data_IF_674255819783
#
_entry.id   IF_674255819783
#
_cell.length_a   1.000
_cell.length_b   1.000
_cell.length_c   1.000
_cell.angle_alpha   90.00
_cell.angle_beta   90.00
_cell.angle_gamma   90.00
#
_symmetry.space_group_name_H-M   'P 1'
#
loop_
_entity.id
_entity.type
_entity.pdbx_description
1 polymer ?
#
# COMPACT_ATOMS: atom_id res chain seq x y z
N UNK A 1 -7.57 15.20 6.75
CA UNK A 1 -8.17 13.25 6.53
C UNK A 1 -6.76 12.74 6.47
N UNK A 2 -6.61 12.11 6.99
CA UNK A 2 -5.15 10.72 6.80
C UNK A 2 -5.19 10.44 5.78
N UNK A 3 -4.37 10.22 5.49
CA UNK A 3 -4.24 9.04 4.33
C UNK A 3 -4.45 7.99 4.74
N UNK A 4 -5.52 7.23 3.24
CA UNK A 4 -5.91 5.80 3.67
C UNK A 4 -4.19 5.20 4.30
N UNK A 5 -3.28 5.50 3.93
CA UNK A 5 -2.37 4.03 4.44
C UNK A 5 -1.69 4.55 5.71
N UNK A 6 -2.42 5.75 6.39
CA UNK A 6 -1.98 5.28 7.40
C UNK A 6 -3.01 4.62 8.54
N UNK A 7 -4.10 4.53 8.29
CA UNK A 7 -4.58 3.85 8.59
C UNK A 7 -5.87 2.57 7.90
N UNK A 8 -5.27 1.44 7.69
CA UNK A 8 -5.89 0.12 7.54
C UNK A 8 -7.07 -0.03 8.16
N UNK A 9 -8.38 -0.42 8.15
CA UNK A 9 -9.41 -1.08 8.63
C UNK A 9 -9.31 -2.50 8.02
N UNK A 10 -9.70 -3.57 9.17
CA UNK A 10 -9.97 -4.55 8.64
C UNK A 10 -11.65 -4.47 8.29
N UNK A 11 -11.72 -5.01 7.47
CA UNK A 11 -13.14 -5.47 6.78
C UNK A 11 -14.39 -6.25 8.08
N UNK A 12 -15.26 -5.22 8.08
CA UNK A 12 -15.79 -5.39 9.74
C UNK A 12 -17.51 -6.83 9.10
N UNK A 13 -17.74 -7.20 7.63
CA UNK A 13 -18.51 -7.84 7.56
C UNK A 13 -18.08 -9.03 6.41
N UNK A 14 -19.00 -10.37 6.37
CA UNK A 14 -18.01 -11.49 5.62
C UNK A 14 -18.41 -11.58 4.23
N UNK A 15 -19.60 -10.70 3.47
CA UNK A 15 -20.10 -9.93 2.57
C UNK A 15 -19.23 -9.21 1.53
N UNK A 16 -18.19 -8.21 2.29
CA UNK A 16 -17.54 -7.06 1.88
C UNK A 16 -18.17 -6.57 0.28
N UNK A 17 -19.30 -5.91 1.05
CA UNK A 17 -20.10 -5.49 0.05
C UNK A 17 -20.94 -3.64 0.54
N UNK A 18 -20.14 -2.69 -0.01
CA UNK A 18 -21.69 -1.90 0.37
C UNK A 18 -22.99 -2.12 -0.26
N UNK A 19 -23.97 -1.14 0.73
CA UNK A 19 -25.61 -1.07 0.77
C UNK A 19 -25.70 0.26 0.25
N UNK A 20 -25.01 1.49 0.94
CA UNK A 20 -24.86 2.95 1.13
C UNK A 20 -23.60 3.14 1.47
N UNK A 21 -23.23 4.33 0.09
CA UNK A 21 -22.07 5.04 0.86
C UNK A 21 -22.39 6.71 2.08
N UNK A 22 -20.99 6.60 2.10
CA UNK A 22 -21.15 7.80 3.04
C UNK A 22 -21.51 9.39 2.20
N UNK A 23 -22.63 10.32 2.44
CA UNK A 23 -23.19 11.26 2.57
C UNK A 23 -24.48 11.36 1.36
N UNK A 24 -24.58 9.94 1.06
CA UNK A 24 -26.11 9.62 -0.03
C UNK A 24 -26.91 9.71 0.87
N UNK A 25 -27.83 9.83 -0.28
CA UNK A 25 -29.43 9.99 0.49
C UNK A 25 -29.75 11.43 1.33
N UNK A 26 -29.19 12.19 0.86
CA UNK A 26 -29.10 13.80 1.36
C UNK A 26 -30.76 14.42 1.95
N UNK A 27 -31.72 14.11 0.45
CA UNK A 27 -32.99 14.51 0.69
C UNK A 27 -33.45 14.36 2.34
N UNK A 28 -33.19 12.62 1.93
CA UNK A 28 -33.98 11.43 2.95
C UNK A 28 -33.83 12.29 4.20
N UNK A 29 -32.59 12.11 4.27
CA UNK A 29 -31.85 12.43 5.84
C UNK A 29 -32.18 14.11 6.48
N UNK A 30 -31.93 15.00 5.29
CA UNK A 30 -32.84 16.49 5.83
C UNK A 30 -33.88 16.34 6.24
N UNK A 31 -35.20 15.53 5.88
CA UNK A 31 -36.60 15.32 6.11
C UNK A 31 -36.81 14.46 7.61
N UNK A 32 -36.05 13.77 7.69
CA UNK A 32 -35.98 13.46 9.43
C UNK A 32 -34.81 13.36 10.14
N UNK A 33 -34.27 14.52 9.92
CA UNK A 33 -33.32 14.71 11.41
C UNK A 33 -33.60 15.89 11.73
N UNK A 34 -34.12 15.83 13.43
CA UNK A 34 -34.54 16.53 14.14
C UNK A 34 -34.04 18.02 14.43
N UNK A 35 -33.31 18.34 13.38
CA UNK A 35 -32.13 19.62 13.56
C UNK A 35 -32.11 20.36 12.33
N UNK A 36 -33.13 19.99 11.26
CA UNK A 36 -33.16 20.82 9.95
C UNK A 36 -31.95 21.01 9.75
N UNK A 37 -30.56 20.42 9.74
CA UNK A 37 -29.29 20.45 9.24
C UNK A 37 -29.41 19.99 7.84
N UNK A 38 -29.00 21.29 7.16
CA UNK A 38 -28.51 21.75 6.03
C UNK A 38 -27.53 20.86 5.38
N UNK A 39 -26.36 20.20 5.87
CA UNK A 39 -25.29 19.10 5.50
C UNK A 39 -25.08 18.12 6.66
N UNK A 40 -25.28 16.85 6.32
CA UNK A 40 -25.15 16.64 5.12
C UNK A 40 -25.16 14.67 4.72
N UNK A 41 -26.08 14.39 4.43
CA UNK A 41 -26.29 12.65 3.55
C UNK A 41 -25.94 12.05 4.60
N UNK A 42 -26.02 10.17 4.25
CA UNK A 42 -25.52 9.38 5.08
C UNK A 42 -24.07 9.22 6.20
N UNK A 43 -24.07 9.61 7.06
CA UNK A 43 -23.02 10.17 8.47
C UNK A 43 -21.79 8.33 8.50
N UNK A 44 -21.86 7.56 7.59
CA UNK A 44 -21.42 6.15 8.01
C UNK A 44 -21.23 5.69 6.49
N UNK A 45 -20.66 4.56 6.55
CA UNK A 45 -20.97 3.35 5.65
C UNK A 45 -21.85 2.29 5.31
N UNK A 46 -23.00 1.52 5.19
CA UNK A 46 -23.55 1.14 5.29
C UNK A 46 -23.19 -0.29 4.59
N UNK A 47 -22.75 -1.79 5.01
CA UNK A 47 -22.14 -2.83 4.96
C UNK A 47 -23.29 -4.03 4.68
N UNK A 48 -23.34 -4.91 3.83
CA UNK A 48 -24.11 -5.85 3.23
C UNK A 48 -24.11 -6.79 4.22
N UNK A 49 -25.08 -7.26 4.97
CA UNK A 49 -25.26 -8.83 5.97
C UNK A 49 -26.24 -9.56 5.27
N UNK A 50 -26.02 -10.65 6.13
CA UNK A 50 -27.36 -11.66 5.36
C UNK A 50 -28.60 -11.17 5.86
N UNK A 51 -29.21 -10.84 4.68
CA UNK A 51 -30.38 -9.93 4.86
C UNK A 51 -31.94 -10.97 5.33
N UNK A 52 -31.65 -12.54 5.26
CA UNK A 52 -32.95 -12.91 5.51
C UNK A 52 -32.43 -13.98 7.11
N UNK A 53 -31.34 -13.62 7.51
CA UNK A 53 -30.52 -14.01 8.95
C UNK A 53 -29.39 -13.23 9.31
N UNK A 54 -29.51 -11.98 9.41
CA UNK A 54 -28.42 -10.84 10.39
C UNK A 54 -27.89 -11.54 11.76
N UNK A 55 -28.51 -11.91 12.39
CA UNK A 55 -27.74 -12.55 13.63
C UNK A 55 -26.87 -13.66 13.27
N UNK A 56 -26.58 -14.30 11.87
CA UNK A 56 -26.22 -15.36 11.50
C UNK A 56 -24.56 -14.58 11.08
N UNK A 57 -24.75 -12.81 10.44
CA UNK A 57 -23.69 -12.11 10.62
C UNK A 57 -22.66 -11.41 11.47
N UNK A 58 -21.85 -11.94 11.51
CA UNK A 58 -20.44 -11.06 12.19
C UNK A 58 -20.34 -10.11 12.48
N UNK A 59 -20.29 -9.02 13.08
CA UNK A 59 -20.01 -7.81 13.21
C UNK A 59 -18.30 -7.37 13.59
N UNK A 60 -17.38 -7.06 12.84
CA UNK A 60 -15.77 -7.74 13.37
C UNK A 60 -15.29 -6.22 13.69
N UNK A 61 -14.45 -6.05 14.61
CA UNK A 61 -13.68 -4.68 14.81
C UNK A 61 -13.05 -4.47 13.66
N UNK A 62 -12.51 -3.08 13.00
CA UNK A 62 -11.93 -2.70 12.40
C UNK A 62 -10.14 -2.66 12.09
N UNK A 63 -10.10 -2.29 13.71
CA UNK A 63 -8.74 -1.90 14.72
C UNK A 63 -8.50 -2.95 15.57
N UNK A 64 -7.48 -2.99 16.03
CA UNK A 64 -6.83 -3.25 17.24
C UNK A 64 -7.29 -1.78 18.56
N UNK A 65 -8.11 -2.25 19.65
CA UNK A 65 -8.37 -0.89 20.43
C UNK A 65 -8.94 -1.47 21.58
N UNK A 66 -9.78 -0.27 22.10
CA UNK A 66 -10.71 -0.52 23.67
C UNK A 66 -12.14 0.00 23.05
N UNK A 67 -13.40 -0.92 23.57
CA UNK A 67 -14.36 -0.23 23.69
C UNK A 67 -14.65 0.72 23.98
N UNK A 68 -14.81 2.00 23.74
CA UNK A 68 -14.83 3.22 24.43
C UNK A 68 -16.30 3.78 25.16
N UNK A 69 -17.24 2.98 24.37
CA UNK A 69 -19.02 2.50 24.79
C UNK A 69 -20.23 1.95 24.33
N UNK A 70 -20.79 1.59 25.22
CA UNK A 70 -22.36 0.99 24.26
C UNK A 70 -23.05 1.26 24.81
N UNK A 71 -24.42 1.12 24.08
CA UNK A 71 -25.38 1.53 23.66
C UNK A 71 -26.58 0.32 23.20
N UNK A 72 -27.50 0.43 24.16
CA UNK A 72 -28.15 -0.47 23.61
C UNK A 72 -29.90 0.38 23.26
N UNK A 73 -30.11 1.69 22.58
CA UNK A 73 -31.31 2.14 22.19
C UNK A 73 -32.70 1.37 21.07
N UNK A 74 -33.24 2.27 21.17
CA UNK A 74 -34.73 2.28 20.05
C UNK A 74 -34.63 2.85 19.07
N UNK A 75 -33.63 4.16 18.94
CA UNK A 75 -33.57 5.31 17.94
C UNK A 75 -32.16 5.02 17.38
N UNK A 76 -31.92 6.24 16.47
CA UNK A 76 -30.48 6.40 15.86
C UNK A 76 -30.47 5.26 15.56
N UNK A 77 -28.37 4.75 15.69
CA UNK A 77 -27.90 3.86 15.47
C UNK A 77 -28.34 2.36 15.98
N UNK A 78 -29.21 2.40 16.82
CA UNK A 78 -29.70 1.37 17.64
C UNK A 78 -28.76 1.01 18.66
N UNK A 79 -28.64 -0.69 18.70
CA UNK A 79 -27.37 -1.20 19.38
C UNK A 79 -26.08 -1.16 18.95
N UNK A 80 -25.31 -0.38 19.16
CA UNK A 80 -24.18 0.01 19.05
C UNK A 80 -23.11 0.32 20.07
N UNK A 81 -21.38 0.09 19.58
CA UNK A 81 -20.57 -0.11 19.82
C UNK A 81 -19.83 0.91 19.92
N UNK A 82 -18.94 1.37 20.48
CA UNK A 82 -17.60 2.45 19.61
C UNK A 82 -16.59 2.00 20.27
N UNK A 83 -15.39 1.92 19.49
CA UNK A 83 -14.13 1.12 19.67
C UNK A 83 -13.22 2.55 19.31
N UNK A 84 -12.49 2.51 20.51
CA UNK A 84 -11.29 3.58 20.46
C UNK A 84 -10.15 2.79 19.89
N UNK A 85 -9.13 3.57 18.93
CA UNK A 85 -7.95 3.06 18.40
C UNK A 85 -6.94 4.34 19.03
N UNK A 86 -5.34 4.22 19.38
CA UNK A 86 -4.45 5.08 19.27
C UNK A 86 -3.70 4.26 17.60
N UNK A 87 -3.85 5.12 16.94
CA UNK A 87 -2.97 4.93 15.68
C UNK A 87 -1.96 6.09 15.11
N UNK A 88 -0.65 5.52 15.34
CA UNK A 88 0.61 6.64 15.61
C UNK A 88 0.89 7.43 14.61
N UNK A 89 0.45 7.48 13.29
CA UNK A 89 0.75 8.28 12.40
C UNK A 89 -0.91 9.56 12.48
N UNK A 90 -1.87 8.96 13.33
CA UNK A 90 -3.36 10.13 12.82
C UNK A 90 -3.77 10.10 14.25
N UNK A 91 -3.40 9.98 15.48
CA UNK A 91 -4.17 9.74 16.85
C UNK A 91 -4.88 8.98 17.07
N UNK A 92 -5.61 9.83 17.91
CA UNK A 92 -7.05 8.85 18.65
C UNK A 92 -8.12 8.53 17.20
N UNK A 93 -8.31 7.16 17.05
CA UNK A 93 -9.89 7.24 15.95
C UNK A 93 -10.54 6.48 16.42
N UNK A 94 -12.00 6.79 16.40
CA UNK A 94 -13.07 6.11 17.15
C UNK A 94 -14.16 5.76 16.14
N UNK A 95 -14.13 4.24 16.15
CA UNK A 95 -15.20 4.15 15.32
C UNK A 95 -17.00 3.44 15.67
N UNK A 96 -17.82 3.77 15.18
CA UNK A 96 -18.81 3.34 15.81
C UNK A 96 -19.32 2.14 14.74
N UNK A 97 -20.08 1.25 15.41
CA UNK A 97 -20.52 0.08 14.53
C UNK A 97 -22.00 -0.19 15.28
N UNK A 98 -23.06 0.60 14.14
CA UNK A 98 -24.57 0.27 14.45
C UNK A 98 -25.11 -0.89 13.96
N UNK A 99 -26.79 -0.45 14.24
CA UNK A 99 -27.70 -1.58 13.96
C UNK A 99 -27.76 -2.67 14.04
N UNK A 100 -26.61 -3.61 15.25
CA UNK A 100 -26.50 -4.70 15.65
C UNK A 100 -27.86 -5.38 16.42
N UNK A 101 -28.02 -6.63 16.32
CA UNK A 101 -28.88 -7.51 17.25
C UNK A 101 -28.00 -7.85 18.66
N UNK A 102 -27.32 -8.45 18.59
CA UNK A 102 -26.59 -8.86 19.72
C UNK A 102 -25.24 -7.98 19.70
N UNK A 103 -24.70 -7.74 21.01
CA UNK A 103 -23.39 -6.97 21.33
C UNK A 103 -22.80 -7.78 22.37
N UNK A 104 -21.39 -8.59 22.03
CA UNK A 104 -20.85 -9.07 22.75
C UNK A 104 -19.95 -9.01 23.18
N UNK A 105 -19.32 -7.69 23.18
CA UNK A 105 -18.04 -6.92 24.26
C UNK A 105 -19.00 -5.70 25.25
N UNK A 106 -18.06 -5.50 25.80
CA UNK A 106 -18.74 -4.36 27.07
C UNK A 106 -17.73 -3.42 26.96
N UNK A 107 -18.05 -2.35 27.36
CA UNK A 107 -16.95 -0.74 27.44
C UNK A 107 -15.85 -1.26 28.40
N UNK A 108 -14.77 -0.82 28.14
CA UNK A 108 -13.51 -1.32 28.77
C UNK A 108 -12.88 -2.38 28.19
N UNK A 109 -13.25 -3.01 27.05
CA UNK A 109 -12.95 -4.25 26.84
C UNK A 109 -12.02 -4.21 25.41
N UNK A 110 -10.90 -4.99 25.46
CA UNK A 110 -9.89 -4.63 24.38
C UNK A 110 -10.29 -5.55 23.49
N UNK A 111 -9.97 -5.05 22.28
CA UNK A 111 -10.21 -5.92 21.15
C UNK A 111 -9.65 -6.16 19.84
N UNK A 112 -9.15 -7.22 19.10
CA UNK A 112 -8.21 -7.09 17.76
C UNK A 112 -9.05 -6.81 16.79
N UNK A 113 -8.23 -6.46 15.77
CA UNK A 113 -9.08 -6.30 14.68
C UNK A 113 -9.14 -7.61 13.99
N UNK A 114 -10.82 -7.71 13.31
CA UNK A 114 -11.01 -9.07 12.48
C UNK A 114 -11.55 -9.57 14.15
N UNK A 115 -11.77 -9.32 15.25
CA UNK A 115 -12.60 -10.11 15.88
C UNK A 115 -14.02 -9.76 16.18
N UNK A 116 -14.61 -10.84 16.04
CA UNK A 116 -15.99 -10.41 16.23
C UNK A 116 -16.75 -9.76 17.65
N UNK A 117 -16.71 -8.60 17.83
CA UNK A 117 -17.41 -7.67 18.32
C UNK A 117 -19.10 -8.19 19.02
N UNK A 118 -20.10 -8.77 17.84
CA UNK A 118 -21.74 -8.63 17.77
C UNK A 118 -22.24 -9.41 16.72
N UNK A 119 -23.22 -9.47 16.46
CA UNK A 119 -23.68 -9.78 15.22
C UNK A 119 -25.06 -8.33 14.63
N UNK A 120 -25.00 -8.88 12.99
CA UNK A 120 -25.60 -7.87 12.47
C UNK A 120 -26.97 -7.79 12.94
N UNK A 121 -27.64 -6.40 12.33
CA UNK A 121 -29.52 -6.07 12.98
C UNK A 121 -29.62 -5.47 11.67
N UNK A 122 -30.89 -5.26 12.71
CA UNK A 122 -32.15 -4.10 11.83
C UNK A 122 -32.40 -2.88 12.95
N UNK A 123 -32.24 -2.91 14.15
CA UNK A 123 -32.32 -1.85 15.49
C UNK A 123 -32.30 -0.71 14.82
N UNK A 124 -32.83 0.36 15.41
CA UNK A 124 -33.32 1.66 15.50
C UNK A 124 -33.31 2.24 14.20
N UNK A 125 -32.81 3.56 14.07
CA UNK A 125 -33.44 3.66 12.76
C UNK A 125 -32.83 3.22 10.94
N UNK A 126 -33.04 2.02 11.40
CA UNK A 126 -32.97 1.26 10.47
C UNK A 126 -33.72 1.03 9.27
N UNK A 127 -34.09 0.22 7.86
CA UNK A 127 -34.52 0.54 6.72
C UNK A 127 -34.49 -0.71 6.91
N UNK A 128 -33.52 -2.01 7.10
CA UNK A 128 -33.26 -3.16 6.98
C UNK A 128 -32.30 -3.28 7.13
N UNK A 129 -31.69 -5.06 7.37
CA UNK A 129 -30.26 -5.49 7.90
C UNK A 129 -29.25 -4.73 7.41
N UNK A 130 -28.22 -4.40 8.04
CA UNK A 130 -27.21 -3.90 7.23
C UNK A 130 -25.87 -3.48 8.95
N UNK A 131 -24.65 -3.83 8.50
CA UNK A 131 -23.96 -2.58 9.89
C UNK A 131 -24.01 -1.33 9.23
N UNK A 132 -23.91 -0.76 10.31
CA UNK A 132 -23.57 1.17 9.82
C UNK A 132 -22.51 1.09 10.39
N UNK A 133 -21.77 1.53 10.09
CA UNK A 133 -19.93 2.29 10.11
C UNK A 133 -19.70 3.47 10.07
N UNK A 134 -19.11 4.57 11.48
CA UNK A 134 -18.91 5.79 11.27
C UNK A 134 -17.39 5.71 11.68
N UNK A 135 -16.95 7.15 11.25
CA UNK A 135 -15.64 7.60 12.04
C UNK A 135 -15.26 8.56 12.55
N UNK A 136 -14.56 8.83 13.72
CA UNK A 136 -14.28 10.02 14.14
C UNK A 136 -12.70 9.67 14.70
N UNK A 137 -12.07 11.12 14.64
CA UNK A 137 -10.27 11.11 14.41
C UNK A 137 -10.37 12.46 15.33
N UNK A 138 -9.96 12.42 16.81
CA UNK A 138 -9.82 13.31 17.42
C UNK A 138 -8.53 14.93 17.01
N UNK A 139 -9.29 15.35 17.48
CA UNK A 139 -8.41 17.07 16.95
C UNK A 139 -8.70 17.50 15.39
N UNK A 140 -9.22 16.48 14.63
CA UNK A 140 -10.00 17.09 13.24
C UNK A 140 -11.20 17.87 13.51
N UNK A 141 -10.66 19.17 12.90
CA UNK A 141 -11.65 20.16 13.06
C UNK A 141 -12.21 19.95 11.32
N UNK A 142 -13.81 19.89 11.99
CA UNK A 142 -14.43 19.36 10.75
C UNK A 142 -15.40 20.47 10.59
N UNK A 143 -15.88 20.74 9.31
CA UNK A 143 -17.16 21.32 8.93
C UNK A 143 -17.96 22.04 9.78
N UNK A 144 -18.92 22.39 9.84
CA UNK A 144 -20.01 22.79 10.79
C UNK A 144 -21.04 22.06 10.92
N UNK A 145 -21.53 21.15 11.78
CA UNK A 145 -22.44 20.28 11.47
C UNK A 145 -22.26 18.79 10.39
N UNK A 146 -20.75 18.47 10.45
CA UNK A 146 -21.12 17.54 9.89
C UNK A 146 -19.46 16.61 11.43
N UNK A 147 -20.47 15.05 11.51
CA UNK A 147 -20.24 15.06 13.02
C UNK A 147 -19.41 13.49 12.48
N UNK A 148 -19.16 13.07 11.70
CA UNK A 148 -18.17 11.86 11.37
C UNK A 148 -17.15 12.17 9.80
N UNK A 149 -16.03 11.22 9.57
CA UNK A 149 -15.15 11.23 8.31
C UNK A 149 -16.03 9.86 7.59
N UNK A 150 -15.71 9.94 6.50
CA UNK A 150 -16.01 9.02 5.33
C UNK A 150 -15.30 7.58 5.78
N UNK A 151 -15.69 6.55 5.97
CA UNK A 151 -14.82 5.32 6.67
C UNK A 151 -13.96 4.36 5.20
N UNK A 152 -14.74 4.69 4.07
CA UNK A 152 -14.36 4.41 2.53
C UNK A 152 -12.93 4.07 2.78
N UNK A 153 -12.18 5.43 2.51
CA UNK A 153 -10.94 5.30 2.15
C UNK A 153 -10.07 4.74 2.69
N UNK A 154 -10.09 3.89 4.17
CA UNK A 154 -9.52 2.97 5.21
C UNK A 154 -9.94 1.65 5.07
N UNK A 155 -11.03 1.38 4.72
CA UNK A 155 -11.81 0.30 4.59
C UNK A 155 -11.54 -0.60 2.95
N UNK A 156 -11.81 0.29 2.27
CA UNK A 156 -11.35 0.13 0.70
C UNK A 156 -10.96 1.21 0.11
N UNK A 157 -9.84 1.73 -0.36
CA UNK A 157 -9.11 2.63 -0.80
C UNK A 157 -9.32 2.94 -1.46
N UNK A 158 -9.79 3.54 -2.72
CA UNK A 158 -9.45 4.06 -4.10
C UNK A 158 -7.97 3.29 -4.53
N UNK A 159 -8.41 2.44 -5.85
CA UNK A 159 -6.84 2.21 -6.31
C UNK A 159 -6.19 3.62 -6.66
N UNK A 160 -5.19 4.19 -6.39
CA UNK A 160 -3.99 5.25 -7.12
C UNK A 160 -4.52 5.27 -8.39
N UNK A 161 -5.22 6.72 -8.72
CA UNK A 161 -4.39 7.10 -10.23
C UNK A 161 -2.90 6.45 -10.27
N UNK A 162 -2.19 6.04 -11.18
CA UNK A 162 -1.14 5.98 -11.11
C UNK A 162 -0.30 6.59 -11.29
N UNK A 163 0.68 6.91 -10.63
CA UNK A 163 1.62 7.81 -10.80
C UNK A 163 2.43 8.16 -11.90
N UNK A 164 2.27 9.09 -13.18
CA UNK A 164 3.40 9.24 -14.33
C UNK A 164 4.25 9.85 -13.27
N UNK A 165 5.41 9.29 -13.98
CA UNK A 165 6.55 9.61 -13.56
C UNK A 165 6.78 11.33 -14.19
N UNK A 166 6.62 12.22 -12.76
CA UNK A 166 6.90 13.40 -13.15
C UNK A 166 8.08 14.04 -14.38
N UNK A 167 9.27 13.13 -14.61
CA UNK A 167 9.87 12.96 -15.88
C UNK A 167 10.75 11.48 -16.12
N UNK A 168 10.55 11.34 -17.88
CA UNK A 168 10.76 10.46 -18.24
C UNK A 168 12.13 10.29 -17.35
N UNK A 169 12.30 9.23 -17.45
CA UNK A 169 14.01 8.16 -17.13
C UNK A 169 14.02 6.98 -17.95
N UNK A 170 15.12 6.59 -17.64
CA UNK A 170 15.44 5.67 -18.36
C UNK A 170 15.97 4.26 -17.51
N UNK A 171 15.03 3.27 -17.11
CA UNK A 171 15.58 2.07 -15.59
C UNK A 171 16.18 1.06 -16.58
N UNK A 172 16.75 0.69 -15.78
CA UNK A 172 17.68 -0.86 -15.36
C UNK A 172 17.49 -1.21 -14.48
N UNK A 173 16.44 -2.68 -14.77
CA UNK A 173 16.21 -3.50 -13.90
C UNK A 173 17.13 -4.62 -13.73
N UNK A 174 17.74 -4.83 -12.94
CA UNK A 174 18.38 -6.94 -12.89
C UNK A 174 17.11 -7.45 -12.01
N UNK A 175 16.65 -8.59 -12.79
CA UNK A 175 15.90 -9.17 -12.43
C UNK A 175 16.49 -10.41 -11.99
N UNK A 176 16.57 -10.90 -11.05
CA UNK A 176 17.36 -12.38 -10.10
C UNK A 176 16.23 -13.04 -10.16
N UNK A 177 16.49 -14.23 -10.18
CA UNK A 177 16.32 -15.89 -10.38
C UNK A 177 15.51 -16.14 -8.69
N UNK A 178 14.46 -16.66 -8.61
CA UNK A 178 13.48 -16.79 -7.46
C UNK A 178 15.08 -17.27 -6.49
N UNK A 179 15.77 -18.46 -7.09
CA UNK A 179 16.86 -18.92 -5.94
C UNK A 179 18.13 -18.28 -5.64
N UNK A 180 18.05 -17.09 -6.37
CA UNK A 180 19.01 -15.92 -5.85
C UNK A 180 19.35 -15.64 -4.90
N UNK A 181 20.50 -16.35 -3.88
CA UNK A 181 20.37 -15.37 -2.32
C UNK A 181 21.55 -14.29 -2.70
N UNK A 182 21.49 -13.83 -1.65
CA UNK A 182 22.08 -12.46 -1.34
C UNK A 182 23.75 -12.40 -2.14
N UNK A 183 24.57 -13.19 -2.41
CA UNK A 183 25.59 -13.49 -3.18
C UNK A 183 25.21 -12.99 -4.04
N UNK A 184 24.43 -12.99 -5.00
CA UNK A 184 23.86 -13.07 -6.08
C UNK A 184 23.51 -11.17 -6.55
N UNK A 185 22.65 -10.94 -5.65
CA UNK A 185 22.59 -9.37 -5.41
C UNK A 185 23.63 -8.50 -5.20
N UNK A 186 24.60 -9.30 -4.21
CA UNK A 186 25.85 -8.40 -3.73
C UNK A 186 26.26 -8.02 -5.11
N UNK A 187 26.69 -9.26 -6.09
CA UNK A 187 27.35 -9.21 -7.71
C UNK A 187 26.89 -8.26 -8.41
N UNK A 188 25.70 -7.89 -7.96
CA UNK A 188 24.97 -6.83 -8.96
C UNK A 188 25.39 -5.45 -8.35
N UNK A 189 25.11 -5.13 -7.23
CA UNK A 189 25.75 -4.46 -6.47
C UNK A 189 26.89 -3.63 -6.75
N UNK A 190 28.02 -4.45 -7.06
CA UNK A 190 29.44 -4.30 -7.31
C UNK A 190 29.67 -4.05 -8.27
N UNK A 191 29.24 -4.47 -9.15
CA UNK A 191 29.30 -4.18 -10.64
C UNK A 191 28.30 -2.76 -11.23
N UNK A 192 27.49 -2.82 -10.85
CA UNK A 192 26.17 -1.79 -11.14
C UNK A 192 25.92 -0.59 -10.53
N UNK A 193 26.54 -0.46 -9.36
CA UNK A 193 25.65 0.38 -8.57
C UNK A 193 26.18 2.07 -8.10
N UNK A 194 27.36 2.26 -8.41
CA UNK A 194 28.26 3.21 -8.76
C UNK A 194 28.77 3.63 -9.53
N UNK A 195 28.89 2.65 -10.40
CA UNK A 195 28.88 3.13 -11.77
C UNK A 195 27.07 3.82 -12.22
N UNK A 196 26.38 2.95 -11.99
CA UNK A 196 24.85 3.06 -12.92
C UNK A 196 23.57 3.31 -12.20
N UNK A 197 23.67 2.77 -10.69
CA UNK A 197 22.78 2.69 -10.11
C UNK A 197 21.14 1.60 -10.44
N UNK A 198 21.67 0.47 -10.99
CA UNK A 198 20.58 0.05 -11.50
C UNK A 198 19.73 -0.96 -10.08
N UNK A 199 18.34 -0.78 -10.51
CA UNK A 199 17.30 -1.29 -9.69
C UNK A 199 17.24 -2.80 -9.79
N UNK A 200 17.33 -3.49 -8.34
CA UNK A 200 17.82 -4.84 -7.92
C UNK A 200 16.58 -5.51 -7.91
N UNK A 201 15.89 -6.55 -7.78
CA UNK A 201 15.31 -7.21 -7.53
C UNK A 201 14.45 -8.57 -7.82
N UNK A 202 13.50 -8.88 -7.39
CA UNK A 202 13.24 -10.45 -7.93
C UNK A 202 11.47 -10.43 -8.39
N UNK A 203 10.96 -9.50 -8.62
CA UNK A 203 9.81 -9.28 -9.33
C UNK A 203 9.51 -9.08 -10.83
N UNK A 204 8.85 -9.87 -11.55
CA UNK A 204 9.17 -9.81 -13.35
C UNK A 204 7.85 -8.48 -13.14
N UNK A 205 7.08 -8.90 -12.77
CA UNK A 205 5.42 -7.79 -12.69
C UNK A 205 6.29 -6.43 -12.38
N UNK A 206 7.36 -6.00 -10.94
CA UNK A 206 8.32 -5.04 -10.88
C UNK A 206 8.87 -4.94 -12.02
N UNK A 207 9.83 -5.21 -12.11
CA UNK A 207 10.87 -4.82 -13.96
C UNK A 207 9.81 -4.51 -14.81
N UNK A 208 8.62 -5.23 -14.94
CA UNK A 208 8.01 -4.20 -16.62
C UNK A 208 7.57 -3.62 -16.15
N UNK A 209 6.76 -2.76 -15.04
CA UNK A 209 6.19 -1.32 -15.00
C UNK A 209 7.07 0.05 -15.02
N UNK A 210 6.46 0.87 -15.12
CA UNK A 210 6.28 2.26 -15.59
C UNK A 210 6.02 2.78 -16.55
N UNK A 211 5.42 4.12 -16.27
CA UNK A 211 5.29 5.57 -17.56
C UNK A 211 6.33 5.72 -18.46
N UNK A 212 8.08 5.02 -18.59
CA UNK A 212 9.43 5.32 -18.76
C UNK A 212 9.30 5.28 -20.03
N UNK A 213 10.52 5.95 -20.27
CA UNK A 213 10.77 6.11 -22.07
C UNK A 213 11.13 4.80 -22.36
N UNK A 214 12.26 4.42 -21.37
CA UNK A 214 13.00 2.96 -21.55
C UNK A 214 12.61 2.40 -20.38
N UNK A 215 12.14 1.24 -20.49
CA UNK A 215 12.47 0.39 -19.37
C UNK A 215 13.24 -1.23 -19.71
N UNK A 216 14.94 -0.73 -19.61
CA UNK A 216 15.45 -2.55 -19.85
C UNK A 216 15.15 -3.13 -18.52
N UNK A 217 14.97 -4.55 -18.77
CA UNK A 217 15.17 -5.51 -17.81
C UNK A 217 16.45 -6.57 -18.22
N UNK A 218 17.47 -7.09 -16.80
CA UNK A 218 18.25 -7.69 -17.47
C UNK A 218 17.72 -8.76 -16.81
N UNK A 219 17.21 -10.42 -17.57
CA UNK A 219 16.87 -10.99 -16.58
C UNK A 219 18.21 -12.01 -17.26
N UNK A 220 18.38 -12.74 -15.43
CA UNK A 220 19.37 -13.44 -15.40
C UNK A 220 19.20 -14.66 -14.73
N UNK A 221 19.57 -15.55 -15.77
CA UNK A 221 19.68 -17.15 -15.59
C UNK A 221 17.79 -17.22 -15.78
N UNK A 222 17.47 -16.66 -17.14
CA UNK A 222 15.67 -16.66 -17.33
C UNK A 222 15.07 -18.19 -17.59
N UNK A 223 15.81 -19.42 -17.45
CA UNK A 223 15.63 -20.39 -17.50
C UNK A 223 14.87 -21.32 -16.42
N UNK A 224 15.26 -19.96 -14.90
CA UNK A 224 15.80 -20.71 -13.76
C UNK A 224 14.18 -20.22 -13.56
N UNK A 225 12.98 -19.52 -14.46
CA UNK A 225 11.78 -18.90 -13.59
C UNK A 225 10.80 -19.73 -13.66
N UNK A 226 10.84 -21.15 -14.54
CA UNK A 226 9.87 -22.07 -15.22
C UNK A 226 8.90 -21.75 -16.39
N UNK A 227 8.46 -20.27 -16.63
CA UNK A 227 7.61 -19.42 -17.45
C UNK A 227 9.16 -18.85 -18.60
N UNK A 228 8.19 -18.91 -19.60
CA UNK A 228 8.99 -17.77 -20.59
C UNK A 228 9.01 -16.31 -20.29
N UNK A 229 10.12 -15.80 -19.58
CA UNK A 229 10.08 -14.76 -18.99
C UNK A 229 10.52 -13.40 -20.70
N UNK A 230 10.36 -13.63 -21.82
CA UNK A 230 10.69 -13.18 -23.02
C UNK A 230 9.45 -13.10 -23.54
N UNK A 231 8.42 -14.34 -23.50
CA UNK A 231 6.88 -14.25 -24.18
C UNK A 231 6.30 -13.26 -23.11
N UNK A 232 6.82 -13.58 -21.40
CA UNK A 232 6.30 -12.74 -20.66
C UNK A 232 5.55 -11.00 -20.70
N UNK A 233 7.05 -10.64 -20.89
CA UNK A 233 7.08 -9.33 -21.03
C UNK A 233 6.80 -8.96 -22.29
N UNK A 234 6.53 -9.44 -23.26
CA UNK A 234 6.37 -8.86 -24.69
C UNK A 234 4.64 -9.21 -24.66
N UNK A 235 3.97 -10.24 -24.06
CA UNK A 235 2.51 -9.89 -23.48
C UNK A 235 2.19 -8.76 -23.35
N UNK A 236 3.02 -8.83 -21.21
CA UNK A 236 2.20 -7.92 -20.47
C UNK A 236 2.89 -6.82 -20.26
N UNK A 237 3.65 -6.63 -20.85
CA UNK A 237 4.78 -5.40 -20.35
C UNK A 237 5.53 -4.80 -22.02
N UNK A 238 4.90 -4.31 -23.16
CA UNK A 238 4.84 -4.70 -24.45
C UNK A 238 6.07 -3.03 -24.42
N UNK A 239 7.36 -3.16 -24.96
CA UNK A 239 8.88 -2.13 -25.07
C UNK A 239 9.29 -2.64 -23.80
N UNK A 240 9.55 -3.11 -23.21
CA UNK A 240 10.64 -3.59 -22.24
C UNK A 240 11.71 -3.95 -23.36
N UNK A 241 13.34 -3.41 -23.27
CA UNK A 241 14.24 -3.81 -23.58
C UNK A 241 14.34 -5.24 -22.73
N UNK A 242 14.63 -6.12 -23.11
CA UNK A 242 14.77 -7.65 -23.06
C UNK A 242 15.64 -8.05 -22.74
N UNK A 243 17.06 -8.21 -21.58
CA UNK A 243 18.09 -8.61 -22.12
C UNK A 243 18.42 -9.64 -21.07
N UNK A 244 18.27 -10.91 -21.56
CA UNK A 244 19.05 -12.15 -20.80
C UNK A 244 20.58 -12.19 -20.39
N UNK A 245 21.03 -12.41 -19.44
CA UNK A 245 21.62 -12.84 -18.92
C UNK A 245 21.83 -14.86 -18.46
N UNK A 246 22.78 -15.36 -18.77
CA UNK A 246 23.64 -16.60 -18.39
C UNK A 246 24.92 -16.23 -17.43
N UNK A 247 24.70 -16.99 -16.23
CA UNK A 247 25.69 -16.70 -15.19
C UNK A 247 25.57 -18.02 -14.36
N UNK A 248 27.08 -18.66 -14.52
CA UNK A 248 27.28 -19.72 -13.14
C UNK A 248 27.29 -19.48 -12.18
N UNK A 249 27.75 -18.34 -12.09
CA UNK A 249 27.87 -18.06 -10.53
C UNK A 249 28.34 -16.06 -10.35
N UNK A 250 27.66 -15.43 -9.24
CA UNK A 250 28.06 -14.08 -9.00
C UNK A 250 28.87 -13.36 -9.73
N UNK A 251 30.79 -14.29 -9.88
CA UNK A 251 31.38 -13.57 -10.38
C UNK A 251 31.39 -13.31 -11.90
N UNK A 252 30.78 -14.09 -12.28
CA UNK A 252 30.32 -14.39 -13.73
C UNK A 252 29.36 -13.64 -13.67
N UNK A 253 28.49 -13.39 -12.96
CA UNK A 253 27.47 -12.28 -13.45
C UNK A 253 28.24 -10.69 -13.12
N UNK A 254 28.41 -11.14 -12.33
CA UNK A 254 29.68 -9.48 -12.39
C UNK A 254 30.37 -8.79 -13.57
N UNK A 255 31.01 -9.73 -13.79
CA UNK A 255 31.67 -9.76 -15.07
C UNK A 255 30.71 -9.40 -16.78
N UNK A 256 29.24 -10.46 -16.67
CA UNK A 256 28.55 -9.97 -17.70
C UNK A 256 28.10 -8.89 -17.45
N UNK A 257 27.75 -8.05 -15.80
CA UNK A 257 26.93 -6.72 -15.75
C UNK A 257 27.96 -5.71 -16.68
N UNK A 258 28.78 -6.01 -16.13
CA UNK A 258 30.64 -4.61 -17.31
C UNK A 258 30.40 -4.49 -18.25
N UNK A 259 29.73 -5.63 -19.28
CA UNK A 259 30.05 -5.51 -20.40
C UNK A 259 28.75 -5.36 -21.29
N UNK A 260 27.51 -4.85 -20.10
CA UNK A 260 26.26 -4.78 -20.55
C UNK A 260 26.59 -3.91 -21.96
N UNK A 261 25.49 -3.88 -23.14
CA UNK A 261 25.67 -2.89 -24.18
C UNK A 261 24.52 -1.69 -23.64
N UNK A 262 25.59 -0.73 -24.27
CA UNK A 262 24.67 1.28 -23.50
C UNK A 262 23.08 1.04 -23.93
N UNK A 263 22.65 1.69 -23.51
CA UNK A 263 21.10 2.15 -23.92
C UNK A 263 20.77 2.50 -25.14
N UNK A 264 20.25 1.77 -26.14
CA UNK A 264 19.89 2.62 -27.28
C UNK A 264 19.56 4.33 -27.24
N UNK A 265 19.90 5.23 -27.86
CA UNK A 265 19.47 6.73 -28.08
C UNK A 265 18.30 6.80 -28.92
N UNK A 266 17.37 7.21 -28.03
CA UNK A 266 16.16 7.79 -28.67
C UNK A 266 16.46 8.78 -29.25
N UNK A 267 15.76 9.09 -30.74
CA UNK A 267 15.22 10.13 -31.48
C UNK A 267 13.75 10.71 -30.32
N UNK A 268 13.32 11.71 -30.17
CA UNK A 268 12.20 12.07 -29.65
C UNK A 268 10.66 12.11 -30.21
N UNK A 269 10.80 10.85 -30.81
CA UNK A 269 9.32 11.24 -31.98
C UNK A 269 8.91 10.15 -32.01
N UNK A 270 9.22 9.13 -31.30
CA UNK A 270 8.30 7.56 -31.29
C UNK A 270 7.79 7.68 -29.93
N UNK A 271 6.06 7.62 -30.19
CA UNK A 271 5.52 7.19 -29.10
C UNK A 271 5.48 6.13 -28.15
N UNK A 272 5.21 6.81 -26.87
CA UNK A 272 5.07 5.13 -25.87
C UNK A 272 4.84 3.80 -26.24
N UNK A 273 5.44 2.58 -26.10
CA UNK A 273 4.62 1.74 -26.22
C UNK A 273 3.64 1.62 -25.26
N UNK A 274 2.65 0.85 -25.84
CA UNK A 274 1.12 0.36 -25.51
C UNK A 274 1.30 -0.11 -23.78
N UNK A 275 0.48 -0.02 -22.64
CA UNK A 275 0.73 -0.18 -21.79
C UNK A 275 0.56 -1.74 -21.28
N UNK A 276 1.45 -2.15 -20.08
CA UNK A 276 0.64 -3.58 -19.62
C UNK A 276 -0.03 -3.48 -18.43
N UNK A 277 -0.58 -4.77 -18.25
CA UNK A 277 -1.44 -4.71 -16.71
C UNK A 277 -0.42 -5.98 -16.12
N UNK A 278 -0.30 -5.49 -14.56
CA UNK A 278 0.13 -6.59 -13.54
C UNK A 278 -0.82 -7.99 -13.76
N UNK A 279 -0.12 -9.23 -13.38
CA UNK A 279 -0.98 -10.28 -13.67
C UNK A 279 -1.92 -10.83 -12.60
N UNK A 280 -1.15 -10.11 -11.24
CA UNK A 280 -1.31 -10.44 -9.84
C UNK A 280 -0.93 -8.94 -9.22
N UNK A 281 -1.80 -9.05 -7.87
CA UNK A 281 -2.01 -8.26 -6.77
C UNK A 281 -0.30 -8.56 -6.12
N UNK A 282 0.61 -7.72 -5.85
CA UNK A 282 1.71 -7.91 -4.83
C UNK A 282 2.05 -6.75 -4.48
N UNK A 283 2.39 -6.93 -3.21
CA UNK A 283 2.89 -6.10 -2.30
C UNK A 283 4.07 -5.57 -2.99
N UNK A 284 4.82 -4.30 -2.68
CA UNK A 284 6.24 -4.27 -2.90
C UNK A 284 6.90 -3.03 -1.93
N UNK A 285 8.06 -3.53 -1.32
CA UNK A 285 8.54 -2.66 -0.88
C UNK A 285 10.46 -2.53 -1.30
N UNK A 286 10.47 -1.27 -1.13
CA UNK A 286 11.23 -0.90 -2.41
C UNK A 286 12.57 -0.41 -1.10
N UNK A 287 13.86 -0.02 -0.98
CA UNK A 287 14.85 0.13 -0.32
C UNK A 287 14.72 0.90 -1.15
N UNK A 288 14.85 2.78 -0.43
CA UNK A 288 15.06 4.06 -1.46
C UNK A 288 16.63 4.18 -0.78
N UNK A 289 17.57 4.17 -1.54
CA UNK A 289 18.96 4.52 -1.12
C UNK A 289 19.10 5.95 -1.59
N UNK A 290 19.72 7.23 -0.48
CA UNK A 290 19.93 8.37 -1.10
C UNK A 290 20.85 9.17 -1.95
N UNK A 291 20.78 10.03 -2.88
CA UNK A 291 21.88 9.86 -4.13
C UNK A 291 23.21 9.76 -3.63
N UNK A 292 23.83 9.98 -2.71
CA UNK A 292 25.34 9.75 -2.01
C UNK A 292 25.62 8.44 -1.92
N UNK A 293 24.51 7.49 -1.07
CA UNK A 293 24.86 6.33 -0.91
C UNK A 293 25.68 5.59 -2.05
N UNK A 294 26.93 4.88 -1.76
CA UNK A 294 27.75 4.32 -2.46
C UNK A 294 27.93 2.83 -2.53
N UNK A 295 28.15 1.42 -3.13
CA UNK A 295 27.92 0.68 -3.07
C UNK A 295 27.74 -0.27 -1.77
N UNK A 296 28.78 0.18 -0.89
CA UNK A 296 28.41 -0.35 0.95
C UNK A 296 27.04 -0.49 1.40
N UNK A 297 26.49 0.68 0.92
CA UNK A 297 24.88 1.23 1.41
C UNK A 297 24.30 0.18 0.83
N UNK A 298 24.09 -0.46 -0.46
CA UNK A 298 23.68 -0.60 -0.92
C UNK A 298 23.64 -2.75 -0.84
N UNK A 299 24.96 -2.87 0.02
CA UNK A 299 25.24 -4.21 0.86
C UNK A 299 24.58 -4.05 1.73
N UNK A 300 24.61 -3.41 2.48
CA UNK A 300 23.63 -3.20 3.94
C UNK A 300 22.47 -3.82 3.57
N UNK A 301 21.35 -3.40 2.83
CA UNK A 301 20.85 -3.46 2.47
C UNK A 301 20.43 -5.06 1.88
N UNK A 302 21.26 -5.26 1.20
CA UNK A 302 21.40 -6.57 0.91
C UNK A 302 21.66 -7.37 2.22
N UNK A 303 22.72 -7.55 2.77
CA UNK A 303 22.98 -7.97 4.01
C UNK A 303 21.61 -8.58 5.12
N UNK A 304 20.61 -6.77 5.42
CA UNK A 304 19.71 -6.55 5.88
C UNK A 304 18.44 -7.18 5.57
N UNK A 305 18.10 -7.36 4.20
CA UNK A 305 17.08 -7.81 3.55
C UNK A 305 16.62 -8.93 2.18
N UNK A 306 17.37 -9.07 1.56
CA UNK A 306 17.31 -9.96 0.23
C UNK A 306 17.31 -11.48 0.68
N UNK A 307 17.71 -11.41 1.96
CA UNK A 307 17.39 -13.36 1.79
C UNK A 307 16.72 -13.68 2.73
N UNK A 308 15.97 -12.36 3.71
CA UNK A 308 14.86 -12.42 4.51
C UNK A 308 13.27 -12.05 3.33
N UNK A 309 14.00 -11.23 2.76
CA UNK A 309 11.92 -10.62 2.29
C UNK A 309 12.41 -10.14 0.79
N UNK A 310 13.46 -10.26 0.13
CA UNK A 310 13.70 -9.99 -1.31
C UNK A 310 13.20 -8.34 -1.56
N UNK A 311 13.62 -7.59 -0.70
CA UNK A 311 13.25 -6.61 -1.04
C UNK A 311 13.53 -5.48 -2.48
N UNK A 312 13.04 -4.57 -3.23
CA UNK A 312 13.78 -4.09 -3.91
C UNK A 312 14.31 -2.90 -3.71
N UNK A 313 16.16 -3.03 -4.77
CA UNK A 313 16.87 -2.18 -3.99
C UNK A 313 17.02 -1.06 -5.02
N UNK A 314 16.93 0.29 -4.91
CA UNK A 314 16.97 1.53 -5.75
C UNK A 314 17.49 2.80 -5.34
N UNK A 315 17.66 3.66 -6.49
CA UNK A 315 17.99 4.83 -5.87
C UNK A 315 16.77 6.40 -6.51
N UNK A 316 15.97 5.92 -6.99
CA UNK A 316 14.86 6.59 -7.85
C UNK A 316 13.72 6.94 -6.71
N UNK A 317 13.30 7.81 -6.59
CA UNK A 317 12.26 8.07 -5.99
C UNK A 317 10.87 7.82 -6.91
N UNK A 318 10.92 8.56 -8.28
CA UNK A 318 9.95 8.04 -9.15
C UNK A 318 10.13 6.71 -9.53
N UNK A 319 10.83 5.96 -9.29
CA UNK A 319 11.05 4.28 -9.40
C UNK A 319 10.21 4.00 -7.90
N UNK A 320 10.72 4.33 -6.91
CA UNK A 320 10.38 3.53 -5.71
C UNK A 320 8.29 4.12 -5.60
N UNK A 321 7.78 4.98 -6.20
CA UNK A 321 6.39 5.43 -6.23
C UNK A 321 5.93 4.31 -7.08
N UNK A 322 6.20 4.41 -8.01
CA UNK A 322 5.19 3.74 -9.40
C UNK A 322 4.81 2.19 -8.94
N UNK A 323 3.56 2.20 -9.49
CA UNK A 323 2.89 0.84 -9.81
C UNK A 323 1.73 0.99 -9.81
N UNK A 324 1.07 0.27 -10.40
CA UNK A 324 -0.67 -0.74 -10.30
C UNK A 324 -0.46 -1.71 -9.01
N UNK A 325 -0.06 -1.45 -7.40
CA UNK A 325 0.17 -2.33 -6.86
C UNK A 325 -0.71 -1.60 -6.01
N UNK A 326 -1.76 -3.17 -4.97
CA UNK A 326 -2.58 -3.07 -3.55
C UNK A 326 -1.67 -2.53 -2.84
N UNK A 327 -0.29 -2.59 -2.64
CA UNK A 327 0.16 -2.16 -1.59
C UNK A 327 1.96 -1.88 -2.06
N UNK A 328 2.00 -0.45 -1.69
CA UNK A 328 3.68 0.09 -1.63
C UNK A 328 4.34 0.34 -0.62
N UNK A 329 5.30 -0.05 -0.11
CA UNK A 329 6.14 0.21 1.32
C UNK A 329 7.17 1.30 0.15
N UNK A 330 7.55 2.28 0.58
CA UNK A 330 8.96 2.63 0.18
C UNK A 330 9.78 3.16 1.83
N UNK A 331 11.07 2.18 2.06
CA UNK A 331 11.98 2.75 3.41
C UNK A 331 13.15 3.66 2.35
N UNK A 332 12.31 4.90 3.28
CA UNK A 332 13.60 5.77 2.82
C UNK A 332 14.82 5.62 3.70
N UNK A 333 15.58 5.75 3.10
CA UNK A 333 17.33 5.81 3.83
C UNK A 333 17.72 7.16 4.28
N UNK A 334 17.95 7.73 5.35
CA UNK A 334 18.40 8.84 5.57
C UNK A 334 17.91 10.11 4.33
N UNK A 335 16.71 10.01 4.67
CA UNK A 335 15.67 11.35 3.50
C UNK A 335 16.16 12.97 3.91
N UNK A 336 16.93 12.97 4.63
CA UNK A 336 17.43 14.08 5.22
C UNK A 336 18.56 14.22 4.00
N UNK A 337 18.61 13.36 3.40
CA UNK A 337 20.02 13.48 2.42
C UNK A 337 20.20 13.84 0.51
N UNK A 338 18.03 13.55 0.92
CA UNK A 338 17.68 14.51 -0.71
C UNK A 338 17.59 15.41 -0.74
N UNK A 339 18.14 16.62 -0.23
CA UNK A 339 18.15 18.05 -0.06
C UNK A 339 16.73 18.60 -0.54
N UNK A 340 15.60 17.69 -0.37
CA UNK A 340 14.13 18.14 -0.77
C UNK A 340 13.21 17.30 0.16
N UNK A 341 12.27 18.02 0.72
CA UNK A 341 11.00 16.65 1.18
C UNK A 341 10.83 15.89 0.79
N UNK A 342 11.21 14.57 1.21
CA UNK A 342 10.95 13.57 0.35
C UNK A 342 9.34 12.44 0.82
N UNK A 343 9.06 13.18 2.29
CA UNK A 343 7.59 12.69 2.56
C UNK A 343 6.51 13.61 1.88
N UNK A 344 6.91 14.91 1.86
CA UNK A 344 5.72 15.48 1.00
C UNK A 344 5.62 15.42 -0.72
N UNK A 345 7.20 15.10 -1.23
CA UNK A 345 7.08 14.35 -2.39
C UNK A 345 6.41 13.01 -2.74
N UNK A 346 6.76 12.84 -1.90
CA UNK A 346 5.69 10.98 -1.68
C UNK A 346 3.93 11.36 -1.62
N UNK A 347 4.03 12.33 -0.46
CA UNK A 347 2.25 13.02 -0.42
C UNK A 347 1.96 12.91 -1.83
N UNK A 348 2.64 14.04 -2.44
CA UNK A 348 2.04 14.94 -3.66
C UNK A 348 2.06 13.81 -5.07
N UNK A 349 3.09 13.06 -5.18
CA UNK A 349 2.98 12.14 -6.62
C UNK A 349 2.82 11.00 -6.68
N UNK A 350 3.08 10.23 -5.00
CA UNK A 350 2.75 9.10 -5.12
C UNK A 350 1.91 9.11 -3.58
N UNK A 351 0.62 9.16 -3.37
CA UNK A 351 0.06 9.35 -2.32
C UNK A 351 -0.04 8.31 -1.35
N UNK A 352 -0.59 7.18 -2.14
CA UNK A 352 -0.74 5.45 -2.47
C UNK A 352 0.94 4.63 -1.13
N UNK A 353 1.91 5.42 -1.29
CA UNK A 353 2.90 5.04 -0.66
C UNK A 353 2.85 4.97 0.80
N UNK A 354 2.97 3.74 1.23
CA UNK A 354 3.27 3.59 3.10
C UNK A 354 5.07 4.07 2.83
N UNK A 355 5.02 5.64 3.20
CA UNK A 355 6.57 5.81 3.13
C UNK A 355 7.01 5.86 5.02
N UNK A 356 8.20 5.14 5.11
CA UNK A 356 8.56 4.78 6.34
C UNK A 356 9.99 5.29 6.45
N UNK A 357 10.87 6.38 6.95
CA UNK A 357 12.01 6.68 7.22
C UNK A 357 13.14 6.25 7.98
N UNK A 358 14.22 5.72 7.37
CA UNK A 358 15.29 4.66 8.41
C UNK A 358 16.14 5.98 7.93
N UNK A 359 16.85 5.93 9.38
CA UNK A 359 17.83 6.97 9.54
C UNK A 359 19.07 5.72 10.30
N UNK A 360 20.22 5.75 9.82
CA UNK A 360 21.05 4.58 10.19
C UNK A 360 22.38 5.62 9.98
N UNK A 361 23.26 5.64 10.57
CA UNK A 361 24.92 6.38 10.30
C UNK A 361 26.07 5.36 9.71
N UNK A 362 25.68 3.93 9.39
CA UNK A 362 26.50 2.97 8.98
C UNK A 362 25.58 1.95 7.88
N UNK A 363 26.00 1.37 6.94
CA UNK A 363 25.49 0.47 6.41
C UNK A 363 25.67 -0.58 6.95
N UNK A 364 26.00 -0.77 8.11
CA UNK A 364 26.04 -2.11 8.79
C UNK A 364 24.93 -2.00 9.87
N UNK A 365 24.19 -1.10 10.57
CA UNK A 365 23.32 -0.29 11.26
C UNK A 365 21.94 -0.41 10.59
N UNK A 366 22.01 0.09 9.07
CA UNK A 366 21.39 -0.23 8.15
C UNK A 366 20.61 -1.63 8.18
N UNK A 367 22.00 -2.31 7.72
CA UNK A 367 21.41 -4.19 7.85
C UNK A 367 20.69 -4.80 8.78
N UNK A 368 21.22 -4.15 10.10
CA UNK A 368 20.56 -3.88 11.47
C UNK A 368 19.37 -4.50 11.79
N UNK A 369 18.92 -3.09 11.64
CA UNK A 369 17.45 -2.29 11.27
C UNK A 369 16.79 -3.13 10.49
N UNK A 370 16.84 -3.18 9.20
CA UNK A 370 16.20 -4.17 8.03
C UNK A 370 15.84 -5.62 8.92
N UNK A 371 16.65 -6.10 9.43
CA UNK A 371 16.83 -7.40 10.16
C UNK A 371 15.81 -7.58 11.08
N UNK A 372 15.66 -6.77 12.07
CA UNK A 372 15.41 -6.62 13.58
C UNK A 372 13.86 -6.15 13.26
N UNK A 373 13.14 -5.43 12.24
CA UNK A 373 11.95 -4.57 12.21
C UNK A 373 11.13 -5.19 11.15
N UNK A 374 11.63 -5.74 10.53
CA UNK A 374 11.12 -6.20 9.15
C UNK A 374 10.89 -8.21 9.21
#
# INVERSE_FOLDING_TARGET
MPHPTAMRFAWPTELRHYTQFYGENHKRYYDTSSAHCLHGGHNGADMQVNRTDPASSPILACLDGVVTDKKMLDTGYGHHVYVGSQVESVGWVTLLYGHMTHVTVEKGQSVQAGQAIGTAGSTGASTGPHLHLSLMIEGMKLPANVGYLNPRPYLDPPPSPRGQPRVPYSRTYVLLPPEAGAAWAQAVVDAAWDSHRFTIGGSADDAGIGDLDFRRVIAVNPTAWGDDLFAFFETNYPGVIYVPVEAESPDALTAALETLPAMPDRSPAQPAPPRGKPRAAYARTYVLLPPGADAAWANGVVEGAWDAHRFTIGGSADDAGIGDLDFRRVIAVNPAAWGDDLLAFFETYYPDVLYIPLVADTPQELAEQLLMHW
#
